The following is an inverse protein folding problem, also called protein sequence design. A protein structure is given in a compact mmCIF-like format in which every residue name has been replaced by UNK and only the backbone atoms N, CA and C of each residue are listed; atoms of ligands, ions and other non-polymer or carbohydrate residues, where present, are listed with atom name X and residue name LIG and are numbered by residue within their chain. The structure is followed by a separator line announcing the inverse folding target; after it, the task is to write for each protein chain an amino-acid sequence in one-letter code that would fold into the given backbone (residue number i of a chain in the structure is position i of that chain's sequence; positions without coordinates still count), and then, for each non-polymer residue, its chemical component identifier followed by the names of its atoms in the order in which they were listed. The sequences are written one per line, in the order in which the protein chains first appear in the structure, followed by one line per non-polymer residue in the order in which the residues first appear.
data_IF_992348021194
#
_entry.id   IF_992348021194
#
_cell.length_a   1.000
_cell.length_b   1.000
_cell.length_c   1.000
_cell.angle_alpha   90.00
_cell.angle_beta   90.00
_cell.angle_gamma   90.00
#
_symmetry.space_group_name_H-M   'P 1'
#
loop_
_entity.id
_entity.type
_entity.pdbx_description
1 polymer ?
#
# COMPACT_ATOMS: atom_id res chain seq x y z
N UNK A 1 25.77 33.13 9.83
CA UNK A 1 25.49 31.85 9.56
C UNK A 1 25.27 31.49 8.40
N UNK A 2 26.47 30.49 7.65
CA UNK A 2 26.75 30.01 6.37
C UNK A 2 25.53 29.20 5.72
N UNK A 3 24.67 29.52 4.89
CA UNK A 3 23.24 28.55 4.42
C UNK A 3 24.12 27.72 3.61
N UNK A 4 23.94 26.17 3.89
CA UNK A 4 24.01 25.38 3.59
C UNK A 4 23.32 24.92 2.05
N UNK A 5 23.39 25.40 1.08
CA UNK A 5 22.27 24.56 0.02
C UNK A 5 22.72 22.94 0.17
N UNK A 6 21.52 22.98 0.00
CA UNK A 6 21.59 21.01 -0.23
C UNK A 6 21.08 21.12 -1.52
N UNK A 7 22.64 20.43 -2.72
CA UNK A 7 22.15 20.10 -4.00
C UNK A 7 21.20 18.73 -4.16
N UNK A 8 19.90 18.95 -4.59
CA UNK A 8 19.69 17.73 -4.83
C UNK A 8 20.38 16.78 -5.66
N UNK A 9 20.68 15.35 -5.49
CA UNK A 9 21.06 15.15 -7.05
C UNK A 9 20.11 14.98 -7.63
N UNK A 10 19.92 15.68 -8.50
CA UNK A 10 19.08 15.22 -10.06
C UNK A 10 19.02 14.14 -10.38
N UNK A 11 18.99 12.97 -10.31
CA UNK A 11 19.33 11.57 -10.73
C UNK A 11 18.28 11.40 -12.25
N UNK A 12 18.50 12.34 -13.12
CA UNK A 12 18.12 11.99 -14.57
C UNK A 12 18.69 10.81 -14.93
N UNK A 13 18.37 9.40 -14.90
CA UNK A 13 18.36 7.99 -15.07
C UNK A 13 18.23 8.16 -16.70
N UNK A 14 18.91 8.71 -17.37
CA UNK A 14 19.82 9.14 -18.78
C UNK A 14 19.40 7.71 -19.27
N UNK A 15 18.45 6.78 -20.14
CA UNK A 15 18.93 5.82 -20.85
C UNK A 15 19.40 5.79 -22.19
N UNK A 16 20.94 6.04 -22.29
CA UNK A 16 21.87 6.34 -23.45
C UNK A 16 22.28 4.76 -23.30
N UNK A 17 21.60 3.70 -24.12
CA UNK A 17 22.89 2.64 -24.54
C UNK A 17 24.09 2.93 -25.61
N UNK A 18 25.02 2.72 -25.11
CA UNK A 18 26.29 2.62 -25.49
C UNK A 18 26.92 1.10 -25.45
N UNK A 19 26.84 0.66 -26.85
CA UNK A 19 27.67 -0.50 -26.98
C UNK A 19 28.64 -0.36 -27.64
N UNK A 20 30.49 -0.34 -26.82
CA UNK A 20 31.19 -0.87 -27.75
C UNK A 20 31.69 -1.97 -26.81
N UNK A 21 32.83 -2.62 -27.26
CA UNK A 21 33.23 -3.93 -27.11
C UNK A 21 34.85 -3.94 -26.64
N UNK A 22 35.06 -4.55 -25.77
CA UNK A 22 36.22 -5.64 -25.59
C UNK A 22 37.99 -5.06 -25.61
N UNK A 23 38.81 -5.21 -24.46
CA UNK A 23 39.91 -5.72 -24.35
C UNK A 23 40.03 -6.00 -22.51
N UNK A 24 40.67 -7.59 -23.20
CA UNK A 24 41.10 -8.14 -22.05
C UNK A 24 42.87 -8.16 -21.49
N UNK A 25 42.66 -8.00 -20.25
CA UNK A 25 43.87 -9.01 -19.39
C UNK A 25 44.29 -9.25 -18.35
N UNK A 26 43.95 -10.45 -17.92
CA UNK A 26 44.45 -11.34 -16.79
C UNK A 26 45.95 -11.41 -16.51
N UNK A 27 45.87 -11.19 -15.22
CA UNK A 27 47.02 -12.04 -14.62
C UNK A 27 47.06 -12.46 -12.95
N UNK A 28 47.17 -13.41 -12.38
CA UNK A 28 46.94 -14.23 -11.59
C UNK A 28 48.58 -14.26 -10.76
N UNK A 29 47.92 -14.54 -9.55
CA UNK A 29 48.65 -15.78 -8.54
C UNK A 29 49.48 -14.77 -7.52
N UNK A 30 50.10 -15.78 -6.29
CA UNK A 30 49.84 -16.88 -5.61
C UNK A 30 50.21 -16.27 -3.57
N UNK A 31 49.53 -17.34 -2.61
CA UNK A 31 50.09 -18.54 -2.59
C UNK A 31 49.49 -19.14 -1.05
N UNK A 32 49.14 -20.23 -1.02
CA UNK A 32 48.82 -20.91 0.22
C UNK A 32 49.77 -21.43 1.08
N UNK A 33 49.69 -21.80 2.19
CA UNK A 33 50.54 -22.78 3.09
C UNK A 33 49.79 -23.27 4.21
N UNK A 34 49.91 -24.61 3.93
CA UNK A 34 49.24 -25.82 4.97
C UNK A 34 50.56 -26.01 5.77
N UNK A 35 49.84 -26.51 7.32
CA UNK A 35 50.25 -27.98 7.83
C UNK A 35 49.89 -27.47 9.76
N UNK A 36 48.76 -29.07 9.55
CA UNK A 36 49.00 -30.77 10.01
C UNK A 36 49.26 -31.20 11.63
N UNK A 37 48.84 -31.47 12.43
CA UNK A 37 48.99 -32.22 13.73
C UNK A 37 48.60 -32.06 14.64
N UNK A 38 47.87 -32.86 15.68
CA UNK A 38 47.70 -34.24 15.71
C UNK A 38 47.27 -34.31 17.36
N UNK A 39 46.42 -35.68 16.96
CA UNK A 39 45.92 -36.24 18.07
C UNK A 39 44.76 -36.29 19.17
N UNK A 40 44.11 -37.12 19.18
CA UNK A 40 43.12 -37.25 20.68
C UNK A 40 42.00 -38.61 20.37
N UNK A 41 41.93 -39.50 20.61
CA UNK A 41 41.32 -40.99 20.72
C UNK A 41 40.08 -41.10 21.57
N UNK A 42 39.10 -41.51 21.06
CA UNK A 42 38.43 -42.73 21.83
C UNK A 42 37.06 -42.79 22.52
N UNK A 43 36.45 -44.23 21.82
CA UNK A 43 35.31 -45.12 21.89
C UNK A 43 34.24 -44.79 22.62
N UNK A 44 33.07 -45.35 21.92
CA UNK A 44 32.71 -46.55 22.08
C UNK A 44 30.81 -47.41 22.17
N UNK A 45 30.69 -48.55 21.28
CA UNK A 45 29.16 -49.06 21.31
C UNK A 45 28.32 -47.90 21.08
N UNK A 46 27.12 -48.43 19.94
CA UNK A 46 26.98 -50.37 19.09
C UNK A 46 25.88 -50.70 19.14
N UNK A 47 24.99 -50.83 18.44
CA UNK A 47 24.05 -52.12 18.68
C UNK A 47 22.56 -52.09 19.32
N UNK A 48 21.39 -52.45 18.61
CA UNK A 48 21.12 -53.17 17.59
C UNK A 48 19.53 -53.09 17.39
N UNK A 49 18.31 -53.52 16.58
CA UNK A 49 17.78 -54.75 16.47
C UNK A 49 16.29 -54.10 15.94
N UNK A 50 15.90 -53.90 14.55
CA UNK A 50 15.36 -55.01 13.32
C UNK A 50 14.06 -55.62 13.79
N UNK A 51 13.23 -55.29 12.49
CA UNK A 51 12.10 -56.44 11.56
C UNK A 51 10.89 -56.36 12.53
N UNK A 52 9.78 -57.00 11.71
CA UNK A 52 9.09 -57.03 10.93
C UNK A 52 7.78 -56.74 10.48
N UNK A 53 7.23 -56.23 9.72
CA UNK A 53 6.54 -56.83 8.98
C UNK A 53 4.79 -57.21 9.14
N UNK A 54 3.32 -56.97 8.68
CA UNK A 54 3.21 -57.39 7.61
C UNK A 54 1.34 -57.31 7.99
N UNK A 55 0.74 -56.52 6.97
CA UNK A 55 -0.65 -56.88 6.44
C UNK A 55 -2.20 -57.37 7.17
N UNK A 56 -2.94 -57.13 6.78
CA UNK A 56 -4.38 -57.67 6.10
C UNK A 56 -5.16 -57.51 7.44
N UNK A 57 -6.87 -57.18 6.25
CA UNK A 57 -8.22 -58.05 6.67
C UNK A 57 -8.71 -57.80 7.52
N UNK A 58 -9.87 -57.66 7.29
CA UNK A 58 -11.37 -57.94 7.17
C UNK A 58 -12.07 -58.01 7.98
N UNK A 59 -13.66 -57.43 7.70
CA UNK A 59 -15.03 -57.65 7.66
C UNK A 59 -15.99 -58.12 9.18
N UNK A 60 -17.29 -57.48 8.79
CA UNK A 60 -18.78 -57.61 9.25
C UNK A 60 -18.93 -57.32 10.60
N UNK A 61 -20.07 -57.06 10.96
CA UNK A 61 -21.57 -56.84 10.44
C UNK A 61 -22.72 -56.86 11.75
N UNK A 62 -24.09 -55.76 11.69
CA UNK A 62 -25.06 -56.14 12.51
C UNK A 62 -25.76 -54.88 13.49
N UNK A 63 -26.57 -54.38 12.37
CA UNK A 63 -28.06 -55.00 12.45
C UNK A 63 -28.99 -54.76 13.82
N UNK A 64 -29.77 -54.28 14.04
CA UNK A 64 -30.90 -54.39 14.74
C UNK A 64 -31.90 -53.64 15.49
N UNK A 65 -33.25 -53.08 15.09
CA UNK A 65 -34.04 -52.92 15.78
C UNK A 65 -34.78 -51.66 17.09
N UNK A 66 -35.19 -50.95 16.77
CA UNK A 66 -37.22 -50.64 17.02
C UNK A 66 -37.46 -51.00 18.53
N UNK A 67 -38.83 -49.89 18.73
CA UNK A 67 -39.37 -49.92 19.40
C UNK A 67 -39.45 -48.59 21.07
N UNK A 68 -40.47 -48.02 20.45
CA UNK A 68 -41.55 -47.92 20.85
C UNK A 68 -41.56 -47.88 22.91
N UNK A 69 -41.95 -46.92 23.67
CA UNK A 69 -42.87 -47.03 24.37
C UNK A 69 -43.33 -45.66 25.30
N UNK A 70 -44.81 -45.52 25.26
CA UNK A 70 -45.50 -44.21 26.07
C UNK A 70 -45.02 -44.01 27.79
N UNK A 71 -45.07 -42.63 28.17
CA UNK A 71 -45.18 -42.91 30.09
C UNK A 71 -45.02 -41.12 30.20
N UNK A 72 -46.14 -41.01 30.64
CA UNK A 72 -46.99 -39.45 30.54
C UNK A 72 -46.39 -39.05 32.26
N UNK A 73 -46.11 -37.54 32.20
CA UNK A 73 -46.57 -36.50 33.54
C UNK A 73 -45.67 -36.95 34.66
N UNK A 74 -44.95 -35.49 35.49
CA UNK A 74 -44.81 -34.56 35.56
C UNK A 74 -43.75 -33.69 36.37
N UNK A 75 -44.16 -32.05 36.36
CA UNK A 75 -42.81 -31.30 37.05
C UNK A 75 -41.61 -31.09 36.33
N UNK A 76 -41.58 -29.99 36.38
CA UNK A 76 -40.82 -28.33 35.44
C UNK A 76 -41.68 -27.82 34.13
N UNK A 77 -42.81 -27.85 34.12
CA UNK A 77 -43.35 -26.44 34.34
C UNK A 77 -42.61 -25.92 35.46
N UNK A 78 -41.06 -25.16 35.13
CA UNK A 78 -40.83 -23.70 35.51
C UNK A 78 -39.70 -23.45 35.12
N UNK A 79 -39.45 -22.14 34.19
CA UNK A 79 -38.62 -21.39 33.30
C UNK A 79 -37.37 -22.36 32.33
N UNK A 80 -37.81 -22.32 31.20
CA UNK A 80 -37.46 -21.80 29.97
C UNK A 80 -38.41 -22.25 28.19
N UNK A 81 -39.38 -21.47 28.03
CA UNK A 81 -39.86 -21.39 27.01
C UNK A 81 -38.78 -20.07 25.94
N UNK A 82 -38.11 -21.02 25.60
CA UNK A 82 -37.61 -20.26 24.30
C UNK A 82 -37.84 -20.93 23.23
N UNK A 83 -39.08 -20.47 22.55
CA UNK A 83 -39.91 -20.73 21.20
C UNK A 83 -38.93 -20.60 20.22
N UNK A 84 -38.05 -21.71 19.62
CA UNK A 84 -37.47 -21.20 18.36
C UNK A 84 -38.17 -21.76 17.14
N UNK A 85 -38.93 -20.98 16.59
CA UNK A 85 -39.77 -21.02 15.76
C UNK A 85 -38.78 -20.04 14.67
N UNK A 86 -37.51 -21.03 14.48
CA UNK A 86 -36.94 -20.95 12.73
C UNK A 86 -36.96 -21.42 11.87
N UNK A 87 -37.48 -21.67 10.67
CA UNK A 87 -37.71 -22.38 9.53
C UNK A 87 -35.87 -22.71 8.92
N UNK A 88 -35.12 -23.09 10.02
CA UNK A 88 -33.48 -23.15 9.53
C UNK A 88 -33.63 -24.51 9.02
N UNK A 89 -33.36 -24.65 7.90
CA UNK A 89 -32.73 -26.53 7.47
C UNK A 89 -31.45 -26.97 7.95
N UNK A 90 -31.81 -28.62 8.31
CA UNK A 90 -30.85 -29.64 9.10
C UNK A 90 -29.60 -29.27 8.68
N UNK A 91 -29.00 -29.22 7.98
CA UNK A 91 -27.67 -28.85 7.14
C UNK A 91 -26.95 -27.99 8.06
N UNK A 92 -27.58 -26.97 8.30
CA UNK A 92 -27.19 -25.73 8.96
C UNK A 92 -26.70 -25.93 10.25
N UNK A 93 -25.40 -26.45 10.40
CA UNK A 93 -24.89 -27.03 11.90
C UNK A 93 -25.34 -25.87 13.02
N UNK A 94 -25.49 -26.69 14.16
CA UNK A 94 -26.16 -25.86 15.52
C UNK A 94 -24.73 -24.77 15.79
N UNK A 95 -25.07 -23.80 16.23
CA UNK A 95 -23.84 -22.82 16.84
C UNK A 95 -23.05 -23.88 17.93
N UNK A 96 -22.39 -24.07 17.74
CA UNK A 96 -20.99 -24.90 18.64
C UNK A 96 -20.99 -23.87 20.34
N UNK A 97 -21.17 -24.28 21.54
CA UNK A 97 -20.98 -24.30 22.45
C UNK A 97 -19.28 -24.46 22.41
N UNK A 98 -18.68 -23.24 23.05
CA UNK A 98 -17.31 -22.72 23.34
C UNK A 98 -16.44 -24.20 23.14
N UNK A 99 -15.22 -24.38 22.35
CA UNK A 99 -14.35 -25.32 22.04
C UNK A 99 -14.12 -26.20 21.07
N UNK A 100 -15.12 -25.93 19.84
CA UNK A 100 -14.51 -26.68 18.75
C UNK A 100 -14.59 -25.57 17.50
N UNK A 101 -13.81 -25.71 16.45
CA UNK A 101 -13.35 -24.87 15.42
C UNK A 101 -14.81 -24.44 14.72
N UNK A 102 -15.33 -22.95 14.91
CA UNK A 102 -16.06 -21.99 14.36
C UNK A 102 -16.46 -21.40 15.69
N UNK A 103 -15.65 -21.34 16.89
CA UNK A 103 -15.83 -20.15 17.87
C UNK A 103 -15.63 -18.88 17.18
N UNK A 104 -16.47 -18.13 17.17
CA UNK A 104 -16.26 -16.67 16.46
C UNK A 104 -14.75 -16.31 17.43
N UNK A 105 -13.89 -16.16 16.74
CA UNK A 105 -12.67 -15.35 17.22
C UNK A 105 -13.09 -14.05 18.17
N UNK A 106 -12.63 -14.17 19.46
CA UNK A 106 -12.86 -13.03 20.28
C UNK A 106 -11.50 -12.08 19.87
N UNK A 107 -11.60 -11.91 18.92
CA UNK A 107 -10.50 -10.75 18.46
C UNK A 107 -10.69 -9.88 16.91
N UNK A 108 -11.93 -9.25 17.44
CA UNK A 108 -12.13 -8.28 16.14
C UNK A 108 -11.35 -7.29 15.32
N UNK A 109 -10.16 -7.30 15.60
CA UNK A 109 -9.11 -6.68 14.75
C UNK A 109 -8.85 -7.61 13.24
N UNK A 110 -9.20 -8.56 12.83
CA UNK A 110 -8.80 -9.38 12.11
C UNK A 110 -9.87 -9.53 10.75
N UNK A 111 -10.46 -9.57 10.65
CA UNK A 111 -11.38 -10.05 10.49
C UNK A 111 -13.03 -8.98 9.93
N UNK A 112 -12.72 -7.82 10.28
CA UNK A 112 -14.10 -6.72 9.62
C UNK A 112 -12.97 -5.79 9.64
N UNK A 113 -13.17 -4.71 8.53
CA UNK A 113 -12.06 -2.96 8.37
C UNK A 113 -13.46 -2.61 9.41
N UNK A 114 -13.36 -2.06 10.69
CA UNK A 114 -14.02 -1.42 11.31
C UNK A 114 -14.57 0.49 10.77
N UNK A 115 -14.26 0.79 10.04
CA UNK A 115 -14.24 2.52 9.47
C UNK A 115 -15.18 1.98 7.77
N UNK A 116 -16.75 2.23 8.93
CA UNK A 116 -17.86 2.08 7.44
C UNK A 116 -18.63 3.21 7.65
N UNK A 117 -18.19 4.94 8.30
CA UNK A 117 -18.82 5.64 8.37
C UNK A 117 -18.27 6.34 6.33
N UNK A 118 -19.43 7.01 5.96
CA UNK A 118 -19.20 8.19 5.27
C UNK A 118 -18.06 9.13 5.31
N UNK A 119 -17.31 9.14 4.68
CA UNK A 119 -15.92 10.19 5.25
C UNK A 119 -16.73 11.51 4.37
N UNK A 120 -16.56 12.87 4.84
CA UNK A 120 -17.46 13.90 4.19
C UNK A 120 -16.05 14.72 4.00
N UNK A 121 -16.13 15.51 3.32
CA UNK A 121 -14.48 17.17 3.23
C UNK A 121 -14.41 17.50 4.15
N UNK A 122 -13.24 17.66 4.80
CA UNK A 122 -13.20 18.89 5.76
C UNK A 122 -12.09 19.68 5.87
N UNK A 123 -12.19 20.71 6.56
CA UNK A 123 -11.37 21.50 6.48
C UNK A 123 -10.35 21.26 7.85
N UNK A 124 -8.81 21.81 7.26
CA UNK A 124 -7.95 20.39 7.84
C UNK A 124 -6.65 22.21 7.86
N UNK A 125 -5.43 21.64 8.37
CA UNK A 125 -4.47 22.60 8.66
C UNK A 125 -3.59 21.96 7.43
N UNK A 126 -2.03 22.77 7.24
CA UNK A 126 -1.25 22.37 6.15
C UNK A 126 -1.16 20.95 6.99
N UNK A 127 -0.89 20.45 8.32
CA UNK A 127 -0.27 19.15 8.28
C UNK A 127 -1.14 17.76 8.09
N UNK A 128 -1.98 18.42 7.60
CA UNK A 128 -3.50 17.66 7.75
C UNK A 128 -4.40 16.74 9.01
N UNK A 129 -4.11 18.04 9.61
CA UNK A 129 -4.92 17.54 10.26
C UNK A 129 -6.23 18.62 10.90
N UNK A 130 -7.26 18.18 11.23
CA UNK A 130 -8.48 18.54 11.50
C UNK A 130 -8.88 20.10 11.94
N UNK A 131 -9.27 20.63 11.27
CA UNK A 131 -9.39 22.24 12.03
C UNK A 131 -10.24 22.03 13.25
N UNK A 132 -10.42 22.85 14.37
CA UNK A 132 -11.26 22.95 15.18
C UNK A 132 -11.16 24.14 15.82
N UNK A 133 -12.67 24.88 14.68
CA UNK A 133 -12.98 26.14 15.43
C UNK A 133 -12.64 26.74 17.06
N UNK A 134 -11.72 27.71 16.86
CA UNK A 134 -11.89 28.05 19.00
C UNK A 134 -10.71 26.92 19.78
N UNK A 135 -10.56 25.95 19.25
CA UNK A 135 -9.86 25.08 19.76
C UNK A 135 -10.63 23.91 20.63
N UNK A 136 -11.85 23.49 19.88
CA UNK A 136 -12.77 22.83 20.54
C UNK A 136 -12.60 21.42 19.83
N UNK A 137 -11.77 20.03 20.13
CA UNK A 137 -11.46 19.10 19.43
C UNK A 137 -12.78 18.50 19.32
N UNK A 138 -14.45 19.02 19.28
CA UNK A 138 -15.30 17.99 18.96
C UNK A 138 -16.18 18.70 17.91
N UNK A 139 -15.32 20.19 17.64
CA UNK A 139 -15.71 20.50 16.35
C UNK A 139 -15.14 20.90 15.48
N UNK A 140 -15.73 20.34 14.35
CA UNK A 140 -15.00 20.15 13.04
C UNK A 140 -15.59 20.88 12.03
N UNK A 141 -15.15 21.47 10.74
CA UNK A 141 -15.88 21.86 9.46
C UNK A 141 -15.92 21.14 8.38
N UNK A 142 -16.90 21.08 8.57
CA UNK A 142 -17.22 20.25 6.85
C UNK A 142 -17.65 21.28 5.64
N UNK A 143 -16.86 21.08 4.61
CA UNK A 143 -17.22 21.55 2.94
C UNK A 143 -18.55 20.94 2.30
N UNK A 144 -19.23 21.49 2.09
CA UNK A 144 -20.52 21.63 1.15
C UNK A 144 -20.35 21.44 -0.23
N UNK A 145 -21.41 20.66 -1.11
CA UNK A 145 -21.46 21.05 -2.36
C UNK A 145 -21.99 21.61 -2.72
N UNK A 146 -21.78 23.17 -2.87
CA UNK A 146 -21.53 24.44 -3.12
C UNK A 146 -20.10 25.12 -2.50
N UNK A 147 -19.51 24.76 -1.77
CA UNK A 147 -18.71 25.49 -1.40
C UNK A 147 -18.71 26.36 -0.15
N UNK A 148 -19.86 26.09 0.14
CA UNK A 148 -19.91 26.59 1.82
C UNK A 148 -19.55 25.66 2.64
N UNK A 149 -19.47 26.51 3.92
CA UNK A 149 -19.01 25.69 5.34
C UNK A 149 -20.41 25.41 6.16
N UNK A 150 -19.86 24.22 7.10
CA UNK A 150 -21.06 23.98 8.42
C UNK A 150 -19.97 23.30 9.39
N UNK A 151 -20.37 23.37 10.27
CA UNK A 151 -19.84 23.00 11.80
C UNK A 151 -20.29 21.69 11.64
N UNK A 152 -19.47 20.60 12.26
CA UNK A 152 -19.89 18.96 12.44
C UNK A 152 -19.68 18.86 13.98
N UNK A 153 -20.31 18.74 14.76
CA UNK A 153 -20.10 18.31 16.34
C UNK A 153 -19.98 16.97 16.67
N UNK A 154 -19.30 16.32 17.12
CA UNK A 154 -18.39 14.83 17.12
C UNK A 154 -18.86 14.08 15.85
N UNK A 155 -18.42 15.06 14.92
CA UNK A 155 -18.53 14.12 13.69
C UNK A 155 -19.99 14.14 12.92
N UNK A 156 -20.74 14.86 14.06
CA UNK A 156 -22.57 14.39 12.61
C UNK A 156 -22.78 16.04 12.67
N UNK A 157 -23.76 16.14 11.63
CA UNK A 157 -24.52 17.48 11.42
C UNK A 157 -25.49 17.98 12.94
N UNK A 158 -25.28 18.55 13.50
CA UNK A 158 -25.43 19.19 14.37
C UNK A 158 -27.59 18.95 14.29
N UNK A 159 -28.44 18.13 15.34
CA UNK A 159 -29.94 17.87 15.15
C UNK A 159 -30.40 19.24 15.15
N UNK A 160 -31.69 18.97 13.49
CA UNK A 160 -32.13 20.54 13.21
C UNK A 160 -31.30 21.20 11.91
N UNK A 161 -29.87 21.16 12.21
CA UNK A 161 -29.23 21.86 11.18
C UNK A 161 -30.13 22.04 9.85
N UNK A 162 -30.67 22.77 9.36
CA UNK A 162 -31.10 22.80 7.65
C UNK A 162 -30.00 23.53 6.53
N UNK A 163 -29.81 22.40 5.97
CA UNK A 163 -29.05 22.65 4.32
C UNK A 163 -29.53 23.63 3.41
N UNK A 164 -29.03 24.19 2.54
CA UNK A 164 -29.93 24.92 1.36
C UNK A 164 -30.30 24.29 0.45
N UNK A 165 -31.85 24.34 0.12
CA UNK A 165 -32.25 23.40 -0.91
C UNK A 165 -31.26 22.77 -1.90
N UNK A 166 -30.87 22.03 -2.13
CA UNK A 166 -29.86 20.80 -3.36
C UNK A 166 -28.53 20.81 -2.84
N UNK A 167 -28.31 21.42 -1.48
CA UNK A 167 -26.91 21.39 -1.20
C UNK A 167 -26.76 20.46 0.15
N UNK A 168 -25.71 19.26 -0.07
CA UNK A 168 -25.33 17.94 0.44
C UNK A 168 -24.38 18.38 1.17
N UNK A 169 -23.81 17.57 2.07
CA UNK A 169 -22.12 17.14 2.50
C UNK A 169 -21.43 16.63 1.48
N UNK A 170 -20.15 17.06 0.89
CA UNK A 170 -19.58 16.57 0.09
C UNK A 170 -18.76 15.02 0.64
N UNK A 171 -19.03 14.02 0.15
CA UNK A 171 -18.35 12.87 1.12
C UNK A 171 -16.98 12.41 -0.34
N UNK A 172 -16.69 12.23 0.62
CA UNK A 172 -15.30 11.73 0.29
C UNK A 172 -14.98 10.31 -0.84
N UNK A 173 -14.87 9.94 -2.10
CA UNK A 173 -14.81 8.97 -2.83
C UNK A 173 -13.16 8.47 -2.57
N UNK A 174 -13.06 7.28 -2.64
CA UNK A 174 -12.04 6.91 -1.98
C UNK A 174 -11.61 5.37 -3.87
N UNK A 175 -12.70 5.47 -4.48
CA UNK A 175 -12.41 4.62 -5.64
C UNK A 175 -12.04 2.88 -5.61
N UNK A 176 -10.84 2.71 -5.88
CA UNK A 176 -9.74 1.49 -5.60
C UNK A 176 -9.32 1.92 -4.33
N UNK A 177 -8.47 2.83 -3.37
CA UNK A 177 -8.00 2.87 -2.15
C UNK A 177 -8.99 2.68 -1.57
N UNK A 178 -10.70 2.67 -1.20
CA UNK A 178 -11.16 1.66 -0.30
C UNK A 178 -10.86 0.74 0.07
N UNK A 179 -9.49 -0.18 -0.35
CA UNK A 179 -8.93 -1.20 -0.27
C UNK A 179 -7.98 -1.35 1.12
N UNK A 180 -7.74 0.40 1.17
CA UNK A 180 -6.94 0.79 2.45
C UNK A 180 -7.88 -0.05 3.43
N UNK A 181 -9.12 0.34 3.97
CA UNK A 181 -9.85 -0.38 4.72
C UNK A 181 -9.71 -1.84 5.36
N UNK A 182 -9.42 -2.18 4.31
CA UNK A 182 -9.17 -3.85 4.04
C UNK A 182 -8.02 -4.42 5.66
N UNK A 183 -8.44 -5.80 6.34
CA UNK A 183 -7.44 -5.73 7.23
C UNK A 183 -6.12 -6.10 6.94
N UNK A 184 -5.68 -5.82 8.05
CA UNK A 184 -4.00 -5.71 7.78
C UNK A 184 -3.22 -6.71 7.11
N UNK A 185 -3.36 -7.87 7.38
CA UNK A 185 -3.11 -9.04 6.81
C UNK A 185 -2.83 -8.59 4.77
N UNK A 186 -3.78 -7.95 4.21
CA UNK A 186 -3.41 -7.67 2.99
C UNK A 186 -2.94 -7.22 2.51
N UNK A 187 -2.79 -6.36 3.29
CA UNK A 187 -1.66 -4.98 2.55
C UNK A 187 -0.42 -5.72 3.36
N UNK A 188 -0.32 -6.40 4.30
CA UNK A 188 1.12 -7.35 5.02
C UNK A 188 1.52 -8.07 3.45
N UNK A 189 0.20 -8.99 3.37
CA UNK A 189 1.04 -10.10 2.35
C UNK A 189 0.87 -9.17 0.72
N UNK A 190 0.40 -8.09 0.13
CA UNK A 190 0.77 -7.41 -0.61
C UNK A 190 2.05 -6.73 -0.65
N UNK A 191 2.32 -6.17 0.57
CA UNK A 191 3.92 -5.93 0.76
C UNK A 191 5.06 -6.93 0.61
N UNK A 192 5.16 -8.14 1.23
CA UNK A 192 5.70 -9.57 0.97
C UNK A 192 5.33 -10.06 -0.67
N UNK A 193 4.41 -9.60 -1.36
CA UNK A 193 4.95 -9.94 -2.68
C UNK A 193 5.39 -9.57 -3.50
N UNK A 194 5.13 -7.84 -3.42
CA UNK A 194 6.20 -6.32 -3.97
C UNK A 194 7.63 -6.71 -3.46
N UNK A 195 7.88 -7.00 -2.20
CA UNK A 195 9.44 -6.70 -1.46
C UNK A 195 9.70 -8.15 -2.09
N UNK A 196 9.18 -9.26 -2.31
CA UNK A 196 9.90 -10.92 -2.97
C UNK A 196 10.48 -10.92 -4.82
N UNK A 197 9.68 -9.38 -5.69
CA UNK A 197 10.20 -9.42 -6.56
C UNK A 197 11.55 -8.40 -6.24
N UNK A 198 11.72 -7.60 -5.64
CA UNK A 198 12.58 -6.51 -5.24
C UNK A 198 13.65 -7.11 -4.21
N UNK A 199 13.86 -8.42 -4.26
CA UNK A 199 14.82 -8.90 -2.73
C UNK A 199 16.14 -8.90 -2.97
N UNK A 200 16.63 -7.85 -2.11
CA UNK A 200 18.12 -7.57 -1.89
C UNK A 200 18.49 -6.59 -3.10
N UNK A 201 17.57 -5.94 -4.01
CA UNK A 201 17.62 -5.02 -5.16
C UNK A 201 17.92 -3.25 -4.24
N UNK A 202 18.46 -2.57 -5.10
CA UNK A 202 18.30 -1.06 -4.23
C UNK A 202 18.11 -0.13 -5.61
N UNK A 203 17.05 0.38 -5.07
CA UNK A 203 16.71 1.87 -6.67
C UNK A 203 17.60 2.04 -6.80
N UNK A 204 18.23 2.73 -8.01
CA UNK A 204 18.65 3.65 -9.20
C UNK A 204 19.79 2.72 -9.34
N UNK A 205 20.20 1.65 -8.61
CA UNK A 205 21.40 0.39 -9.11
C UNK A 205 20.58 -0.64 -9.83
N UNK A 206 19.72 -1.38 -9.50
CA UNK A 206 19.07 -2.38 -9.76
C UNK A 206 17.70 -2.18 -10.38
N UNK A 207 16.91 -1.76 -9.40
CA UNK A 207 15.62 -1.08 -9.83
C UNK A 207 15.30 0.03 -10.51
N UNK A 208 14.67 0.40 -11.78
CA UNK A 208 14.27 1.87 -12.50
C UNK A 208 13.09 2.08 -12.22
N UNK A 209 12.63 3.62 -12.60
CA UNK A 209 11.48 3.82 -12.38
C UNK A 209 10.61 3.83 -14.15
N UNK A 210 9.42 3.99 -13.91
CA UNK A 210 8.56 4.03 -15.38
C UNK A 210 8.14 5.67 -15.42
N UNK A 211 8.00 6.17 -16.25
CA UNK A 211 7.71 7.54 -16.57
C UNK A 211 6.73 8.46 -15.68
N UNK A 212 5.68 7.29 -15.25
CA UNK A 212 4.70 7.76 -13.76
C UNK A 212 5.17 7.49 -12.52
N UNK A 213 6.62 6.85 -12.41
CA UNK A 213 7.27 6.99 -11.39
C UNK A 213 6.84 5.73 -10.40
N UNK A 214 6.72 4.70 -11.33
CA UNK A 214 6.40 3.26 -10.70
C UNK A 214 7.98 2.58 -10.76
N UNK A 215 7.91 1.52 -9.64
CA UNK A 215 8.84 0.63 -9.57
C UNK A 215 8.92 -0.04 -10.99
N UNK A 216 10.16 -0.53 -11.76
CA UNK A 216 10.23 -1.37 -12.82
C UNK A 216 11.56 -2.53 -12.47
N UNK A 217 11.10 -3.67 -12.36
CA UNK A 217 12.61 -4.68 -12.25
C UNK A 217 12.08 -5.40 -13.58
N UNK A 218 12.96 -6.03 -14.14
CA UNK A 218 13.90 -6.68 -15.09
C UNK A 218 12.98 -6.43 -15.90
N UNK A 219 12.71 -5.08 -16.32
CA UNK A 219 11.76 -4.69 -17.66
C UNK A 219 10.25 -4.80 -17.63
N UNK A 220 9.88 -5.00 -15.81
CA UNK A 220 8.14 -5.29 -15.46
C UNK A 220 7.96 -4.52 -14.70
N UNK A 221 6.71 -3.54 -15.00
CA UNK A 221 6.21 -2.47 -14.01
C UNK A 221 5.76 -2.86 -12.84
N UNK A 222 5.75 -2.85 -11.62
CA UNK A 222 5.04 -3.15 -10.40
C UNK A 222 3.43 -2.24 -10.45
N UNK A 223 2.43 -3.75 -10.82
CA UNK A 223 1.01 -2.98 -11.35
C UNK A 223 -0.31 -2.41 -10.87
N UNK A 224 0.36 -3.66 -9.42
CA UNK A 224 -0.84 -4.03 -8.57
C UNK A 224 -1.18 -2.66 -8.09
N UNK A 225 -2.37 -2.53 -7.86
CA UNK A 225 -2.91 -1.16 -6.49
C UNK A 225 -2.48 -1.47 -5.26
N UNK A 226 -2.54 -3.08 -5.06
CA UNK A 226 -2.33 -3.80 -3.56
C UNK A 226 -0.89 -3.75 -3.01
N UNK A 227 -0.14 -3.57 -4.09
CA UNK A 227 1.43 -3.96 -4.01
C UNK A 227 1.74 -2.20 -3.90
N UNK A 228 1.09 -1.13 -4.89
CA UNK A 228 1.54 0.30 -4.69
C UNK A 228 1.07 0.75 -3.47
N UNK A 229 -0.19 0.42 -2.78
CA UNK A 229 -0.65 0.47 -1.56
C UNK A 229 0.18 0.37 -0.38
N UNK A 230 0.94 -0.99 -0.54
CA UNK A 230 1.66 -1.40 0.58
C UNK A 230 2.99 -0.86 0.72
N UNK A 231 3.62 -0.68 -0.62
CA UNK A 231 4.40 0.30 -0.39
C UNK A 231 4.69 1.37 0.51
N UNK A 232 3.75 2.29 -0.33
CA UNK A 232 3.30 3.66 -0.11
C UNK A 232 3.05 3.58 1.72
N UNK A 233 2.70 2.48 2.44
CA UNK A 233 2.83 2.77 3.66
C UNK A 233 4.03 2.32 4.31
N UNK A 234 4.84 1.19 3.95
CA UNK A 234 6.37 0.91 4.24
C UNK A 234 6.87 1.64 3.99
N UNK A 235 6.80 2.57 3.02
CA UNK A 235 7.53 3.70 2.72
C UNK A 235 7.66 4.67 3.84
N UNK A 236 6.63 5.26 4.21
CA UNK A 236 6.57 6.21 4.97
C UNK A 236 7.06 5.60 6.29
N UNK A 237 6.91 4.68 6.92
CA UNK A 237 7.30 3.92 7.95
C UNK A 237 8.35 3.60 8.76
N UNK A 238 9.25 2.84 7.36
CA UNK A 238 10.49 2.43 7.58
C UNK A 238 11.32 3.19 8.11
N UNK A 239 12.29 2.61 8.94
CA UNK A 239 12.93 3.07 9.74
C UNK A 239 14.12 3.52 8.35
N UNK A 240 14.99 5.09 8.76
CA UNK A 240 16.21 5.71 8.00
C UNK A 240 17.37 5.50 8.63
N UNK A 241 18.17 4.66 8.15
CA UNK A 241 19.68 4.18 8.33
C UNK A 241 20.23 5.25 7.38
N UNK A 242 21.59 4.71 7.78
CA UNK A 242 22.98 5.11 7.15
C UNK A 242 23.38 3.66 6.81
N UNK A 243 23.65 3.52 5.25
CA UNK A 243 24.45 2.49 4.98
C UNK A 243 26.08 2.55 4.76
N UNK A 244 26.68 1.57 4.60
CA UNK A 244 28.51 1.50 4.48
C UNK A 244 29.24 3.24 4.10
N UNK A 245 28.25 3.10 2.63
CA UNK A 245 28.91 4.51 2.31
C UNK A 245 28.24 5.77 2.72
N UNK A 246 27.64 5.62 3.73
CA UNK A 246 27.42 6.96 4.34
C UNK A 246 26.47 7.66 4.09
N UNK A 247 25.43 7.02 3.30
CA UNK A 247 24.21 7.58 2.72
C UNK A 247 23.02 7.17 3.33
N UNK A 248 21.75 8.05 3.67
CA UNK A 248 20.43 7.96 4.31
C UNK A 248 19.95 7.27 3.59
N UNK A 249 19.65 5.47 4.24
CA UNK A 249 18.68 4.70 3.25
C UNK A 249 17.42 4.96 4.32
N UNK A 250 16.21 4.10 3.42
CA UNK A 250 15.26 3.42 4.17
C UNK A 250 15.48 1.92 3.46
N UNK A 251 15.47 1.17 4.41
CA UNK A 251 15.09 -0.52 4.07
C UNK A 251 14.03 -0.95 3.73
N UNK A 252 13.20 -1.37 3.13
CA UNK A 252 11.39 -1.70 3.22
C UNK A 252 12.11 -3.55 4.01
N UNK A 253 11.30 -4.26 4.61
CA UNK A 253 11.28 -5.06 4.73
C UNK A 253 9.95 -6.47 4.91
N UNK A 254 9.70 -7.27 4.73
CA UNK A 254 9.08 -7.91 4.97
C UNK A 254 8.86 -9.59 5.07
N UNK A 255 8.60 -10.34 5.89
CA UNK A 255 9.16 -11.46 6.34
C UNK A 255 7.49 -12.77 5.81
N UNK A 256 8.02 -13.67 5.25
CA UNK A 256 6.74 -14.55 4.76
C UNK A 256 7.35 -16.21 5.77
N UNK A 257 6.08 -16.38 6.19
CA UNK A 257 6.55 -17.93 6.91
C UNK A 257 6.21 -18.76 6.02
N UNK A 258 6.68 -19.79 5.35
CA UNK A 258 6.05 -21.30 4.65
C UNK A 258 7.02 -22.20 5.26
N UNK A 259 6.13 -23.20 5.82
CA UNK A 259 6.57 -24.40 6.39
C UNK A 259 7.77 -24.57 7.60
N UNK A 260 7.14 -23.78 8.67
CA UNK A 260 7.80 -23.04 9.73
C UNK A 260 9.38 -22.71 9.39
N UNK A 261 10.23 -22.22 8.18
CA UNK A 261 10.87 -21.42 7.56
C UNK A 261 10.16 -19.63 7.37
N UNK A 262 10.87 -18.73 7.95
CA UNK A 262 11.09 -17.77 8.05
C UNK A 262 11.66 -16.90 6.69
N UNK A 263 11.09 -16.08 5.55
CA UNK A 263 11.79 -15.94 4.58
C UNK A 263 11.75 -14.20 4.50
N UNK A 264 12.92 -13.60 4.58
CA UNK A 264 12.94 -12.14 4.82
C UNK A 264 13.22 -11.51 3.80
N UNK A 265 12.42 -11.02 3.30
CA UNK A 265 12.66 -9.66 1.74
C UNK A 265 13.01 -8.27 1.52
N UNK A 266 13.85 -7.71 1.21
CA UNK A 266 14.05 -6.69 1.23
C UNK A 266 14.76 -5.73 0.38
N UNK A 267 14.27 -4.28 0.54
CA UNK A 267 14.66 -3.29 -1.08
C UNK A 267 14.58 -2.24 -0.52
N UNK A 268 16.13 -1.79 -0.91
CA UNK A 268 16.63 -0.52 -0.62
C UNK A 268 16.35 0.77 -1.21
N UNK A 269 15.86 1.93 -0.57
CA UNK A 269 15.71 3.26 -1.24
C UNK A 269 16.88 4.12 -0.23
N UNK A 270 17.23 5.36 -1.48
CA UNK A 270 17.84 6.08 -1.07
C UNK A 270 16.68 7.21 -0.52
N UNK A 271 16.97 8.10 1.12
CA UNK A 271 16.16 8.88 2.02
C UNK A 271 15.40 10.07 1.29
N UNK A 272 16.33 10.44 0.06
CA UNK A 272 15.92 11.77 -0.53
C UNK A 272 14.61 11.50 -1.91
N UNK A 273 14.87 9.85 -2.24
CA UNK A 273 13.62 9.53 -2.76
C UNK A 273 12.25 8.78 -2.79
N UNK A 274 12.23 8.67 -0.84
CA UNK A 274 11.33 8.10 -0.44
C UNK A 274 9.85 9.20 -0.78
N UNK A 275 9.49 10.00 -0.61
CA UNK A 275 8.36 10.82 -0.58
C UNK A 275 8.25 10.94 -1.91
N UNK A 276 8.86 11.21 -3.01
CA UNK A 276 8.77 10.81 -4.81
C UNK A 276 7.98 9.63 -4.79
N UNK A 277 8.99 8.77 -4.11
CA UNK A 277 8.38 7.06 -4.69
C UNK A 277 7.03 6.76 -4.10
N UNK A 278 6.98 7.32 -2.49
CA UNK A 278 5.98 6.87 -2.32
C UNK A 278 4.34 7.88 -2.58
N UNK A 279 4.41 9.23 -2.87
CA UNK A 279 3.71 9.42 -3.95
C UNK A 279 3.04 9.28 -5.01
N UNK A 280 4.26 8.28 -5.91
CA UNK A 280 4.24 7.79 -6.86
C UNK A 280 3.18 6.28 -6.92
N UNK A 281 3.33 5.54 -5.54
CA UNK A 281 2.85 4.58 -4.99
C UNK A 281 1.80 4.66 -4.68
N UNK A 282 1.10 6.11 -4.24
CA UNK A 282 -0.13 6.18 -3.64
C UNK A 282 -1.02 6.26 -5.12
N UNK A 283 -0.12 6.91 -6.17
CA UNK A 283 -0.95 7.49 -7.02
C UNK A 283 -1.44 6.15 -8.04
N UNK A 284 -0.07 5.01 -7.93
CA UNK A 284 -0.20 3.95 -9.10
C UNK A 284 -1.48 2.96 -8.14
N UNK A 285 -1.83 3.35 -6.88
CA UNK A 285 -2.77 2.59 -6.03
C UNK A 285 -4.29 3.14 -6.32
N UNK A 286 -4.22 4.33 -6.60
CA UNK A 286 -5.45 5.23 -6.74
C UNK A 286 -6.47 4.40 -8.06
N UNK A 287 -7.16 5.42 -8.56
CA UNK A 287 -8.17 5.32 -9.34
C UNK A 287 -6.99 6.26 -10.63
N UNK A 288 -7.06 5.23 -11.68
CA UNK A 288 -6.56 6.07 -12.86
C UNK A 288 -6.86 7.27 -13.26
N UNK A 289 -8.36 7.48 -13.34
CA UNK A 289 -8.91 8.69 -13.57
C UNK A 289 -9.15 9.53 -12.59
N UNK A 290 -9.23 10.68 -12.43
CA UNK A 290 -9.68 11.92 -11.34
C UNK A 290 -8.86 12.25 -10.67
N UNK A 291 -8.72 13.48 -9.87
CA UNK A 291 -7.87 13.92 -8.88
C UNK A 291 -7.69 13.16 -7.52
N UNK A 292 -6.67 13.09 -7.02
CA UNK A 292 -6.44 12.72 -5.81
C UNK A 292 -6.86 14.29 -4.79
N UNK A 293 -7.43 14.12 -3.90
CA UNK A 293 -8.03 15.28 -2.71
C UNK A 293 -6.99 15.52 -1.23
N UNK A 294 -6.86 16.51 -0.87
CA UNK A 294 -6.42 16.26 0.45
C UNK A 294 -6.79 15.22 1.88
N UNK A 295 -7.87 15.15 1.55
CA UNK A 295 -9.22 14.71 2.35
C UNK A 295 -8.93 13.04 2.11
N UNK A 296 -8.77 12.37 0.63
CA UNK A 296 -8.49 11.55 0.22
C UNK A 296 -7.62 10.75 0.77
N UNK A 297 -6.29 11.35 0.47
CA UNK A 297 -4.98 11.20 0.99
C UNK A 297 -4.74 11.45 2.32
N UNK A 298 -5.23 11.77 3.01
CA UNK A 298 -5.09 11.72 4.92
C UNK A 298 -6.26 10.90 5.35
N UNK A 299 -7.12 10.55 4.63
CA UNK A 299 -8.26 9.77 4.86
C UNK A 299 -7.59 8.00 4.53
N UNK A 300 -7.03 7.99 3.45
CA UNK A 300 -6.32 6.30 3.12
C UNK A 300 -5.45 6.28 4.24
N UNK A 301 -4.28 7.39 4.17
CA UNK A 301 -3.03 7.54 5.23
C UNK A 301 -3.53 7.31 6.29
N UNK A 302 -4.68 7.55 7.09
CA UNK A 302 -5.38 7.28 8.21
C UNK A 302 -5.95 5.97 8.29
N UNK A 303 -6.16 5.33 7.75
CA UNK A 303 -6.78 3.92 7.11
C UNK A 303 -5.70 2.65 7.30
N UNK A 304 -4.63 2.88 7.19
CA UNK A 304 -3.48 2.38 6.99
C UNK A 304 -2.90 2.72 8.45
N UNK A 305 -3.38 3.50 9.05
CA UNK A 305 -2.39 3.24 10.56
C UNK A 305 -2.18 4.75 11.24
N UNK A 306 -1.95 4.89 12.57
CA UNK A 306 -1.63 6.17 13.21
C UNK A 306 -0.09 6.27 13.12
N UNK A 307 0.94 5.40 12.74
CA UNK A 307 1.81 5.50 12.62
C UNK A 307 2.32 5.90 11.13
N UNK A 308 1.20 5.70 10.22
CA UNK A 308 1.50 5.72 8.73
C UNK A 308 1.49 7.43 8.31
N UNK A 309 0.08 8.14 9.20
CA UNK A 309 -0.37 8.94 9.29
C UNK A 309 0.37 10.13 9.66
N UNK A 310 1.16 9.61 10.94
CA UNK A 310 1.86 10.80 11.92
C UNK A 310 3.25 10.72 10.98
N UNK A 311 3.78 9.81 10.13
CA UNK A 311 4.71 9.74 9.46
C UNK A 311 4.80 10.62 8.54
N UNK A 312 3.71 10.60 8.14
CA UNK A 312 3.33 11.88 6.72
C UNK A 312 3.20 12.97 7.01
N UNK A 313 2.81 13.38 8.46
CA UNK A 313 2.61 14.75 9.06
C UNK A 313 4.22 15.10 9.47
N UNK A 314 5.25 14.43 9.86
CA UNK A 314 6.31 14.64 10.33
C UNK A 314 7.34 14.81 8.96
N UNK A 315 7.06 14.54 7.90
CA UNK A 315 7.59 14.80 6.58
C UNK A 315 7.32 15.98 6.30
N UNK A 316 5.86 15.97 6.19
CA UNK A 316 5.24 18.07 5.96
C UNK A 316 5.55 18.89 7.05
N UNK A 317 5.82 18.83 8.01
CA UNK A 317 6.26 19.61 9.48
C UNK A 317 8.20 20.02 9.26
N UNK A 318 8.81 19.41 8.68
CA UNK A 318 10.20 19.33 8.75
C UNK A 318 10.74 19.71 7.42
N UNK A 319 9.69 20.24 6.34
CA UNK A 319 9.67 20.61 5.30
C UNK A 319 10.80 19.79 4.42
N UNK A 320 10.65 18.90 4.32
CA UNK A 320 10.87 17.80 3.54
C UNK A 320 10.23 17.69 2.25
N UNK A 321 9.52 18.59 1.75
CA UNK A 321 8.62 17.99 0.76
C UNK A 321 7.96 19.72 0.12
N UNK A 322 8.36 20.54 0.68
CA UNK A 322 8.50 22.02 0.55
C UNK A 322 9.31 22.19 -1.04
N UNK A 323 9.43 21.54 -1.31
CA UNK A 323 10.61 21.71 -2.65
C UNK A 323 10.17 21.30 -4.09
N UNK A 324 8.73 20.62 -4.00
CA UNK A 324 8.20 19.85 -5.44
C UNK A 324 8.20 20.86 -6.04
N UNK A 325 8.23 20.47 -7.61
CA UNK A 325 7.70 21.38 -8.78
C UNK A 325 7.96 20.06 -9.75
N UNK A 326 6.82 19.87 -10.64
CA UNK A 326 6.50 19.06 -11.33
C UNK A 326 7.35 19.08 -12.66
N UNK A 327 8.18 20.57 -13.03
CA UNK A 327 8.75 20.64 -13.72
C UNK A 327 10.06 20.24 -13.40
N UNK A 328 10.79 20.09 -12.04
CA UNK A 328 11.64 19.28 -11.65
C UNK A 328 11.96 18.01 -11.97
N UNK A 329 10.62 17.22 -11.67
CA UNK A 329 10.39 15.59 -11.63
C UNK A 329 10.08 15.36 -13.28
N UNK A 330 9.25 15.89 -14.19
CA UNK A 330 9.17 15.50 -15.14
C UNK A 330 9.35 15.95 -16.83
N UNK A 331 10.54 16.57 -16.28
CA UNK A 331 10.82 17.95 -18.00
C UNK A 331 12.11 17.10 -17.83
N UNK A 332 11.85 16.62 -19.25
CA UNK A 332 12.82 15.66 -19.91
C UNK A 332 12.72 13.82 -19.93
N UNK A 333 11.26 13.65 -19.30
CA UNK A 333 10.88 12.36 -19.17
C UNK A 333 10.39 12.90 -20.62
N UNK A 334 10.41 11.65 -21.25
CA UNK A 334 9.95 11.22 -23.05
C UNK A 334 9.49 9.69 -22.93
N UNK A 335 7.84 9.82 -23.65
CA UNK A 335 7.36 8.79 -24.01
C UNK A 335 7.19 8.76 -24.99
N UNK A 336 6.67 7.77 -25.67
CA UNK A 336 6.21 7.50 -27.41
C UNK A 336 5.18 7.04 -27.82
N UNK A 337 4.39 8.10 -27.97
CA UNK A 337 2.54 7.83 -28.69
C UNK A 337 2.47 8.01 -29.68
N UNK A 338 1.18 7.11 -30.30
CA UNK A 338 0.53 7.69 -31.43
C UNK A 338 -0.43 8.82 -31.43
N UNK A 339 0.61 9.47 -32.76
CA UNK A 339 0.14 10.61 -33.07
C UNK A 339 -1.01 10.72 -34.30
N UNK A 340 -2.26 10.82 -34.11
CA UNK A 340 -3.01 10.92 -35.44
C UNK A 340 -2.96 11.46 -36.21
N UNK A 341 -2.48 11.25 -37.63
CA UNK A 341 -2.18 12.20 -39.03
C UNK A 341 -3.04 11.66 -39.98
N UNK A 342 -3.39 12.28 -41.10
CA UNK A 342 -3.76 12.38 -42.49
C UNK A 342 -2.55 11.71 -43.17
N UNK A 343 -2.42 11.08 -44.04
CA UNK A 343 -2.00 11.04 -45.39
C UNK A 343 -1.74 11.36 -46.06
N UNK A 344 -0.70 11.65 -47.40
CA UNK A 344 -1.41 12.26 -48.76
C UNK A 344 -2.84 12.30 -49.58
N UNK A 345 -3.20 10.74 -49.11
CA UNK A 345 -4.36 9.94 -49.67
C UNK A 345 -6.05 10.29 -48.98
N UNK A 346 -5.70 11.18 -47.76
CA UNK A 346 -7.04 11.44 -46.95
C UNK A 346 -6.88 10.59 -45.85
N UNK A 347 -6.62 9.40 -45.73
CA UNK A 347 -6.90 8.66 -44.55
C UNK A 347 -6.20 8.59 -43.19
N UNK A 348 -6.56 8.18 -42.10
CA UNK A 348 -6.05 8.37 -41.01
C UNK A 348 -5.03 7.23 -40.47
N UNK A 349 -3.70 7.90 -40.03
CA UNK A 349 -2.34 7.05 -39.93
C UNK A 349 -2.32 7.22 -38.44
N UNK A 350 -1.42 6.25 -37.72
CA UNK A 350 -1.29 6.48 -36.91
C UNK A 350 0.33 6.32 -36.40
N UNK A 351 1.47 7.40 -36.06
CA UNK A 351 2.67 7.89 -36.38
C UNK A 351 3.88 7.80 -34.87
N UNK A 352 4.40 6.95 -34.73
CA UNK A 352 4.87 6.72 -33.13
C UNK A 352 5.77 8.18 -33.11
N UNK A 353 5.68 9.17 -32.39
CA UNK A 353 6.28 10.06 -31.72
C UNK A 353 6.83 10.18 -30.79
N UNK A 354 7.96 10.66 -30.43
CA UNK A 354 8.51 11.00 -28.65
C UNK A 354 8.07 12.39 -28.47
N UNK A 355 7.53 12.39 -26.92
CA UNK A 355 6.74 13.68 -26.49
C UNK A 355 7.33 13.53 -24.93
N UNK A 356 7.47 15.32 -24.90
CA UNK A 356 7.97 15.26 -23.62
C UNK A 356 6.57 15.64 -22.38
N UNK A 357 6.32 14.97 -21.21
CA UNK A 357 5.13 14.68 -20.29
C UNK A 357 5.17 15.98 -19.86
N UNK A 358 6.60 16.37 -19.29
CA UNK A 358 6.04 17.42 -19.02
C UNK A 358 5.67 19.01 -19.91
N UNK A 359 6.09 19.10 -20.87
CA UNK A 359 5.42 19.77 -22.18
C UNK A 359 3.83 19.65 -22.24
N UNK A 360 3.71 18.19 -22.28
CA UNK A 360 2.41 17.71 -23.10
C UNK A 360 1.04 18.15 -21.72
N UNK A 361 1.44 17.82 -20.51
CA UNK A 361 0.47 17.83 -19.47
C UNK A 361 0.74 18.89 -18.20
N UNK A 362 1.84 20.28 -18.99
CA UNK A 362 1.77 21.31 -18.52
C UNK A 362 0.24 22.03 -18.14
N UNK A 363 -0.47 22.30 -18.57
CA UNK A 363 -2.09 22.46 -18.09
C UNK A 363 -2.62 21.53 -17.17
N UNK A 364 -2.19 20.42 -17.07
CA UNK A 364 -2.74 19.63 -15.99
C UNK A 364 -2.42 18.67 -15.10
N UNK A 365 -1.17 19.16 -14.88
CA UNK A 365 -0.61 19.57 -13.12
C UNK A 365 -1.05 20.53 -12.13
N UNK A 366 -1.63 19.91 -11.11
CA UNK A 366 -2.19 20.69 -10.68
C UNK A 366 -1.41 22.40 -10.16
N UNK A 367 -1.86 23.24 -9.72
CA UNK A 367 -1.43 24.51 -9.00
C UNK A 367 -2.07 23.75 -7.49
N UNK A 368 -0.55 23.97 -6.80
CA UNK A 368 -1.24 23.22 -4.88
C UNK A 368 -2.71 24.08 -5.06
N UNK A 369 -3.51 22.89 -4.24
CA UNK A 369 -5.25 23.02 -4.01
C UNK A 369 -5.26 24.46 -2.77
N UNK A 370 -6.01 25.02 -3.10
CA UNK A 370 -6.61 26.19 -1.94
C UNK A 370 -7.52 25.69 -0.93
N UNK A 371 -8.13 24.36 -0.56
CA UNK A 371 -8.68 23.80 0.43
C UNK A 371 -7.70 23.87 1.75
N UNK A 372 -6.68 24.04 1.26
CA UNK A 372 -5.86 24.66 3.34
C UNK A 372 -6.22 25.34 3.89
N UNK A 373 -6.22 26.04 4.66
CA UNK A 373 -6.99 26.77 5.67
C UNK A 373 -5.94 27.96 5.94
N UNK A 374 -4.77 27.60 5.59
CA UNK A 374 -3.37 28.85 5.49
C UNK A 374 -2.60 28.89 4.46
N UNK A 375 -1.69 29.93 4.49
CA UNK A 375 -1.23 30.84 3.40
C UNK A 375 0.05 29.45 3.06
N UNK A 376 -0.42 28.91 1.44
CA UNK A 376 0.68 28.04 0.93
C UNK A 376 2.29 28.47 0.98
N UNK A 377 2.37 29.54 1.75
CA UNK A 377 3.70 30.25 1.38
C UNK A 377 5.07 29.20 1.78
N UNK A 378 4.61 28.17 3.12
CA UNK A 378 5.63 27.50 4.12
C UNK A 378 5.41 26.20 3.45
N UNK A 379 4.61 25.93 2.29
CA UNK A 379 4.41 24.05 2.66
C UNK A 379 3.29 23.54 2.96
N UNK A 380 3.48 22.27 2.43
CA UNK A 380 1.77 21.29 3.38
C UNK A 380 1.74 20.41 2.90
N UNK A 381 0.46 19.80 3.27
CA UNK A 381 0.21 18.24 2.81
C UNK A 381 -0.69 18.56 1.58
N UNK A 382 -1.22 19.52 1.14
CA UNK A 382 -1.46 19.99 -0.23
C UNK A 382 -0.35 19.86 -1.40
N UNK A 383 1.09 20.10 -1.12
CA UNK A 383 2.18 19.86 -1.68
C UNK A 383 2.29 17.87 -2.44
N UNK A 384 2.22 17.09 -0.89
CA UNK A 384 1.85 16.02 -0.98
C UNK A 384 0.96 15.71 -2.15
N UNK A 385 -0.20 15.66 -1.75
CA UNK A 385 -1.44 15.90 -2.40
C UNK A 385 -1.08 15.98 -3.78
N UNK A 386 -0.58 17.30 -4.45
CA UNK A 386 -0.56 17.96 -5.46
C UNK A 386 0.56 16.51 -6.30
N UNK A 387 1.71 16.36 -5.15
CA UNK A 387 2.88 15.69 -6.02
C UNK A 387 1.77 13.91 -6.47
N UNK A 388 0.76 13.56 -5.46
CA UNK A 388 0.50 12.56 -5.66
C UNK A 388 -0.38 12.56 -6.97
N UNK A 389 -1.44 13.40 -6.83
CA UNK A 389 -1.85 13.71 -8.13
C UNK A 389 -1.67 14.06 -9.58
N UNK A 390 -0.13 15.24 -9.53
CA UNK A 390 0.76 14.78 -10.64
C UNK A 390 1.08 13.71 -11.45
N UNK A 391 1.43 12.56 -10.36
CA UNK A 391 1.48 11.29 -10.53
C UNK A 391 0.56 10.31 -11.36
N UNK A 392 -0.71 10.83 -11.02
CA UNK A 392 -2.10 10.28 -11.83
C UNK A 392 -2.20 10.68 -12.77
N UNK A 393 -1.98 12.29 -13.03
CA UNK A 393 -2.05 12.49 -14.29
C UNK A 393 -0.92 12.18 -15.44
N UNK A 394 -0.07 11.74 -14.88
CA UNK A 394 1.43 11.16 -15.61
C UNK A 394 0.58 9.55 -15.91
N UNK A 395 0.09 8.74 -15.18
CA UNK A 395 -0.36 7.74 -14.79
C UNK A 395 -1.30 7.48 -16.05
N UNK A 396 -2.21 7.95 -15.84
CA UNK A 396 -3.49 8.09 -16.89
C UNK A 396 -2.89 8.73 -18.71
N UNK A 397 -1.90 9.72 -18.62
CA UNK A 397 -1.58 9.92 -20.14
C UNK A 397 -0.80 8.67 -20.51
N UNK A 398 0.10 7.81 -20.02
CA UNK A 398 0.91 6.85 -19.91
C UNK A 398 -0.31 5.48 -20.76
N UNK A 399 -0.87 5.45 -19.69
CA UNK A 399 -2.03 4.27 -20.14
C UNK A 399 -3.01 4.28 -21.20
N UNK A 400 -3.10 5.59 -21.72
CA UNK A 400 -4.27 6.07 -22.61
C UNK A 400 -3.44 6.16 -23.94
N UNK A 401 -2.28 7.12 -23.85
CA UNK A 401 -1.41 7.09 -24.85
C UNK A 401 0.07 6.53 -25.13
N UNK A 402 0.78 6.00 -24.63
CA UNK A 402 2.00 5.19 -24.69
C UNK A 402 1.98 3.99 -25.14
N UNK A 403 3.07 3.56 -25.91
CA UNK A 403 3.64 2.18 -26.68
C UNK A 403 4.49 1.67 -25.79
N UNK A 404 3.70 0.75 -25.36
CA UNK A 404 4.72 -0.33 -24.12
C UNK A 404 5.77 -1.14 -24.71
#
# INVERSE_FOLDING_TARGET
MKTIAKKRLATAISACTLSLALALSASSSFAASHEEGDHGTGGGHGISGQSHGQMESGHNAGSSLKGLRQGRQDIIDLLAEEEEDSDRPSWAGQSGNEGKPGGGNSGGDRMKGDDYGDIVIVLRNDDGTLYHPNDDESVTVAILSDGSQVELIDGELPEGTILPDGVTLQEVEFGRLNVARSPTTVIEHSLTEALSKLDGLTLGEDVTLDASGRLVVDGVTIDSPLENLALYEALLTAPVSVNDDGVSVVTLTATASSDGQDTTYSFVVPQDAVLELAASALSAASDKTGELTIDEVIGITGFLGEDTLNALQTYVTDGSIDDYSASDTYSGVTVVVLDEQTNSEGDTIYVPITVDIYEVLQDDFGTVDTSSIFNNEDGGIDVFTNMANDAVQVLEYVHDNALE
#
